data_IF_230178808377
#
_entry.id   IF_230178808377
#
_cell.length_a   1.000
_cell.length_b   1.000
_cell.length_c   1.000
_cell.angle_alpha   90.00
_cell.angle_beta   90.00
_cell.angle_gamma   90.00
#
_symmetry.space_group_name_H-M   'P 1'
#
loop_
_entity.id
_entity.type
_entity.pdbx_description
1 polymer ?
#
# COMPACT_ATOMS: atom_id res chain seq x y z
N UNK A 1 -20.60 7.90 -5.03
CA UNK A 1 -20.72 6.25 -4.84
C UNK A 1 -20.02 5.82 -3.85
N UNK A 2 -20.01 4.75 -3.24
CA UNK A 2 -19.77 4.06 -2.06
C UNK A 2 -18.99 2.67 -2.67
N UNK A 3 -18.37 2.58 -1.55
CA UNK A 3 -18.47 0.51 -1.53
C UNK A 3 -18.12 0.35 -0.30
N UNK A 4 -18.83 -0.34 0.46
CA UNK A 4 -18.54 -0.72 2.12
C UNK A 4 -18.17 -2.18 1.91
N UNK A 5 -17.49 -2.73 2.79
CA UNK A 5 -17.09 -4.00 3.09
C UNK A 5 -17.04 -4.33 4.33
N UNK A 6 -17.88 -5.31 4.78
CA UNK A 6 -17.03 -5.83 6.12
C UNK A 6 -17.81 -8.27 6.11
N UNK A 7 -16.38 -8.46 5.80
CA UNK A 7 -16.11 -10.04 5.21
C UNK A 7 -15.44 -10.56 6.17
N UNK A 8 -15.39 -11.56 6.32
CA UNK A 8 -14.69 -13.08 7.14
C UNK A 8 -14.37 -14.01 6.27
N UNK A 9 -12.89 -14.54 6.06
CA UNK A 9 -13.07 -15.77 5.09
C UNK A 9 -11.58 -16.37 5.83
N UNK A 10 -11.95 -17.55 5.60
CA UNK A 10 -10.85 -18.94 6.08
C UNK A 10 -10.45 -19.21 5.13
N UNK A 11 -9.03 -19.71 5.33
CA UNK A 11 -8.07 -20.37 4.49
C UNK A 11 -6.85 -20.82 5.08
N UNK A 12 -7.43 -22.53 5.83
CA UNK A 12 -6.69 -23.25 6.20
C UNK A 12 -6.35 -22.02 7.91
N UNK A 13 -4.93 -22.32 8.09
CA UNK A 13 -4.98 -21.56 9.26
C UNK A 13 -5.20 -20.07 9.56
N UNK A 14 -5.09 -19.50 8.28
CA UNK A 14 -5.50 -17.86 7.75
C UNK A 14 -6.69 -17.48 8.08
N UNK A 15 -6.98 -16.38 8.73
CA UNK A 15 -8.33 -15.87 8.73
C UNK A 15 -8.09 -14.18 8.10
N UNK A 16 -9.28 -13.62 6.95
CA UNK A 16 -9.34 -12.46 6.65
C UNK A 16 -10.45 -12.25 7.77
N UNK A 17 -10.32 -10.92 7.88
CA UNK A 17 -11.11 -10.19 8.46
C UNK A 17 -10.93 -8.30 7.80
N UNK A 18 -11.90 -8.00 6.83
CA UNK A 18 -11.22 -6.83 6.41
C UNK A 18 -12.73 -6.12 5.92
N UNK A 19 -12.85 -4.94 6.95
CA UNK A 19 -13.97 -3.79 6.97
C UNK A 19 -13.20 -2.58 6.99
N UNK A 20 -14.00 -1.78 5.40
CA UNK A 20 -13.78 -0.58 5.85
C UNK A 20 -14.79 0.35 4.58
N UNK A 21 -15.11 1.06 4.57
CA UNK A 21 -15.90 2.09 3.55
C UNK A 21 -15.13 2.91 2.58
N UNK A 22 -15.40 3.13 1.20
CA UNK A 22 -14.57 4.08 0.24
C UNK A 22 -15.86 4.65 -0.26
N UNK A 23 -15.90 6.02 -0.49
CA UNK A 23 -16.84 7.02 -1.57
C UNK A 23 -15.93 7.27 -2.81
N UNK A 24 -16.35 8.40 -3.34
CA UNK A 24 -15.93 8.24 -4.71
C UNK A 24 -14.32 8.74 -4.87
N UNK A 25 -13.69 7.83 -4.00
CA UNK A 25 -12.42 8.42 -4.01
C UNK A 25 -11.44 7.33 -4.00
N UNK A 26 -9.95 7.04 -4.22
CA UNK A 26 -9.16 5.95 -4.46
C UNK A 26 -8.19 5.50 -2.87
N UNK A 27 -8.94 4.36 -2.54
CA UNK A 27 -8.08 3.82 -0.97
C UNK A 27 -7.49 2.87 -1.65
N UNK A 28 -6.18 3.10 -0.90
CA UNK A 28 -4.87 2.42 -0.15
C UNK A 28 -5.17 0.89 0.29
N UNK A 29 -5.08 -0.48 -0.21
CA UNK A 29 -5.10 -0.96 0.47
C UNK A 29 -3.51 -2.01 1.44
N UNK A 30 -3.09 -1.42 2.29
CA UNK A 30 -1.45 -1.36 2.03
C UNK A 30 -1.34 -2.39 3.38
N UNK A 31 0.15 -3.01 3.17
CA UNK A 31 0.43 -4.06 3.94
C UNK A 31 1.43 -5.16 3.44
N UNK A 32 2.11 -5.52 3.89
CA UNK A 32 3.23 -6.79 3.70
C UNK A 32 2.50 -7.93 2.99
N UNK A 33 3.40 -8.71 2.45
CA UNK A 33 3.11 -9.72 1.42
C UNK A 33 2.16 -10.66 1.83
N UNK A 34 1.25 -10.79 1.51
CA UNK A 34 0.37 -12.47 2.21
C UNK A 34 -0.35 -12.02 3.33
N UNK A 35 -0.97 -10.68 3.95
CA UNK A 35 -1.67 -9.96 5.11
C UNK A 35 -3.19 -10.53 3.90
N UNK A 36 -3.33 -10.51 3.25
CA UNK A 36 -4.46 -10.68 2.77
C UNK A 36 -5.50 -9.64 1.82
N UNK A 37 -4.29 -8.60 1.38
CA UNK A 37 -4.80 -7.72 0.31
C UNK A 37 -5.55 -8.00 -0.74
N UNK A 38 -4.96 -9.23 -1.90
CA UNK A 38 -5.45 -9.67 -3.01
C UNK A 38 -6.77 -10.39 -2.89
N UNK A 39 -6.66 -11.18 -1.96
CA UNK A 39 -7.83 -12.24 -1.02
C UNK A 39 -9.07 -11.34 -0.99
N UNK A 40 -9.00 -10.10 -0.37
CA UNK A 40 -10.00 -8.89 -0.09
C UNK A 40 -10.66 -8.41 -1.48
N UNK A 41 -9.82 -8.19 -2.58
CA UNK A 41 -10.19 -7.86 -4.08
C UNK A 41 -11.01 -8.99 -4.66
N UNK A 42 -10.58 -9.94 -4.52
CA UNK A 42 -11.30 -11.17 -4.70
C UNK A 42 -12.57 -11.36 -4.52
N UNK A 43 -12.47 -11.18 -2.96
CA UNK A 43 -13.88 -11.43 -2.35
C UNK A 43 -15.23 -10.07 -2.97
N UNK A 44 -14.31 -8.88 -2.99
CA UNK A 44 -15.35 -7.82 -3.87
C UNK A 44 -15.60 -8.05 -5.14
N UNK A 45 -14.76 -8.85 -5.89
CA UNK A 45 -15.21 -9.15 -7.38
C UNK A 45 -15.82 -10.14 -7.38
N UNK A 46 -16.01 -11.20 -6.38
CA UNK A 46 -16.92 -12.51 -6.42
C UNK A 46 -15.96 -13.59 -7.02
N UNK A 47 -14.97 -13.36 -7.12
CA UNK A 47 -14.01 -14.59 -7.64
C UNK A 47 -13.62 -15.31 -6.39
N UNK A 48 -13.91 -15.26 -5.16
CA UNK A 48 -14.00 -15.97 -3.95
C UNK A 48 -15.04 -15.38 -2.97
N UNK A 49 -16.16 -16.15 -2.66
CA UNK A 49 -17.05 -16.04 -1.82
C UNK A 49 -16.40 -16.37 -0.54
N UNK A 50 -16.47 -15.10 0.18
CA UNK A 50 -16.51 -14.80 1.31
C UNK A 50 -17.67 -16.21 2.42
N UNK A 51 -16.72 -16.52 3.93
CA UNK A 51 -17.60 -16.75 4.66
C UNK A 51 -18.87 -16.43 5.35
N UNK A 52 -18.65 -15.11 5.64
CA UNK A 52 -19.21 -14.56 6.38
C UNK A 52 -19.17 -12.93 5.95
N UNK A 53 -19.99 -12.08 6.44
CA UNK A 53 -20.47 -10.55 6.75
C UNK A 53 -21.36 -10.10 4.93
N UNK A 54 -20.85 -8.26 4.80
CA UNK A 54 -21.57 -8.29 3.61
C UNK A 54 -20.07 -7.43 2.56
N UNK A 55 -20.69 -7.06 1.40
CA UNK A 55 -20.38 -6.27 0.38
C UNK A 55 -21.51 -5.49 -0.39
N UNK A 56 -21.53 -3.97 -0.41
CA UNK A 56 -22.26 -3.77 -0.88
C UNK A 56 -21.66 -2.53 -1.88
N UNK A 57 -21.79 -2.09 -2.86
CA UNK A 57 -21.85 -1.13 -4.08
C UNK A 57 -22.91 -0.31 -4.12
N UNK A 58 -22.79 1.45 -4.38
CA UNK A 58 -23.60 2.04 -4.33
C UNK A 58 -25.14 1.55 -3.66
N UNK A 59 -25.48 0.91 -2.92
CA UNK A 59 -26.20 0.82 -2.08
C UNK A 59 -27.12 -0.79 -2.45
N UNK A 60 -26.45 -1.04 -3.58
CA UNK A 60 -26.68 -2.71 -4.06
C UNK A 60 -26.02 -3.61 -3.79
N UNK A 61 -26.36 -4.34 -2.71
CA UNK A 61 -25.87 -5.55 -1.68
C UNK A 61 -25.30 -6.58 -3.12
N UNK A 62 -24.28 -6.78 -2.82
CA UNK A 62 -22.96 -7.60 -3.89
C UNK A 62 -23.04 -9.01 -2.87
N UNK A 63 -22.77 -9.13 -2.10
CA UNK A 63 -22.69 -10.26 -0.94
C UNK A 63 -23.43 -9.86 0.42
N UNK A 64 -24.06 -11.13 1.27
CA UNK A 64 -25.29 -10.38 2.26
C UNK A 64 -25.23 -12.37 2.02
N UNK A 65 -24.21 -12.83 3.82
CA UNK A 65 -24.10 -14.17 4.27
C UNK A 65 -25.61 -14.40 4.79
N UNK A 66 -25.89 -13.48 5.47
CA UNK A 66 -27.39 -13.65 5.99
C UNK A 66 -28.73 -13.70 5.17
N UNK A 67 -28.66 -12.94 4.57
CA UNK A 67 -29.71 -13.09 3.53
C UNK A 67 -29.53 -14.06 2.12
N UNK A 68 -28.29 -14.48 1.79
CA UNK A 68 -28.08 -16.23 1.07
C UNK A 68 -27.89 -14.76 -0.33
N UNK A 69 -27.43 -14.11 -0.37
CA UNK A 69 -27.27 -12.64 -1.63
C UNK A 69 -25.82 -13.24 -1.82
N UNK A 70 -25.89 -13.50 -3.23
CA UNK A 70 -24.25 -14.07 -3.33
C UNK A 70 -24.31 -13.18 -5.00
N UNK A 71 -23.89 -12.45 -5.35
CA UNK A 71 -23.81 -12.01 -7.23
C UNK A 71 -22.71 -12.29 -7.98
N UNK A 72 -22.57 -13.34 -8.56
CA UNK A 72 -21.46 -13.42 -9.93
C UNK A 72 -20.75 -12.54 -10.30
N UNK A 73 -19.18 -12.67 -10.71
CA UNK A 73 -18.38 -11.47 -11.10
C UNK A 73 -19.41 -10.51 -12.27
N UNK A 74 -19.99 -11.22 -13.11
CA UNK A 74 -20.11 -10.42 -13.89
C UNK A 74 -21.21 -9.77 -13.56
N UNK A 75 -22.29 -10.03 -12.75
CA UNK A 75 -23.22 -9.10 -12.10
C UNK A 75 -23.00 -8.33 -10.89
N UNK A 76 -21.56 -7.67 -10.27
CA UNK A 76 -21.36 -6.87 -9.40
C UNK A 76 -20.50 -5.46 -10.68
N UNK A 77 -20.65 -5.49 -11.76
CA UNK A 77 -20.01 -4.69 -12.43
C UNK A 77 -18.95 -3.55 -11.38
N UNK A 78 -17.97 -5.04 -11.29
CA UNK A 78 -16.39 -4.53 -10.53
C UNK A 78 -15.69 -5.15 -11.15
N UNK A 79 -14.65 -4.25 -11.87
CA UNK A 79 -13.62 -4.71 -12.75
C UNK A 79 -12.35 -4.90 -11.91
N UNK A 80 -11.41 -5.92 -11.95
CA UNK A 80 -10.11 -6.22 -11.41
C UNK A 80 -9.02 -6.21 -12.13
N UNK A 81 -8.18 -5.10 -11.76
CA UNK A 81 -6.64 -5.61 -12.56
C UNK A 81 -5.83 -6.70 -11.92
N UNK A 82 -6.02 -7.81 -12.66
CA UNK A 82 -4.94 -8.96 -12.11
C UNK A 82 -3.15 -8.26 -12.54
N UNK A 83 -2.51 -8.81 -11.29
CA UNK A 83 -0.92 -8.50 -11.48
C UNK A 83 -0.82 -8.88 -12.71
N UNK A 84 -0.91 -10.21 -12.79
CA UNK A 84 -0.47 -10.28 -14.57
C UNK A 84 -1.47 -10.16 -15.53
N UNK A 85 -2.03 -9.17 -15.55
CA UNK A 85 -2.68 -8.30 -16.21
C UNK A 85 -4.22 -9.13 -17.23
N UNK A 86 -4.40 -10.51 -16.83
CA UNK A 86 -4.98 -11.57 -17.22
C UNK A 86 -5.90 -11.15 -18.75
N UNK A 87 -4.72 -11.11 -19.54
CA UNK A 87 -5.25 -10.53 -21.11
C UNK A 87 -5.55 -12.19 -21.58
N UNK A 88 -6.65 -12.12 -22.96
CA UNK A 88 -6.88 -13.22 -23.16
C UNK A 88 -5.57 -13.92 -24.60
N UNK A 89 -4.77 -14.68 -24.43
CA UNK A 89 -3.47 -14.58 -25.15
C UNK A 89 -4.11 -15.12 -26.40
N UNK A 90 -4.94 -16.19 -26.67
CA UNK A 90 -5.18 -15.96 -28.24
C UNK A 90 -6.26 -14.94 -28.56
N UNK A 91 -6.09 -13.85 -28.17
CA UNK A 91 -7.11 -12.41 -28.38
C UNK A 91 -5.99 -11.60 -29.26
N UNK A 92 -6.36 -11.16 -30.25
CA UNK A 92 -5.28 -9.56 -30.41
C UNK A 92 -5.89 -8.73 -29.28
N UNK A 93 -4.79 -7.63 -29.32
CA UNK A 93 -5.57 -5.93 -28.56
C UNK A 93 -6.77 -5.65 -28.97
N UNK A 94 -6.99 -5.38 -29.89
CA UNK A 94 -8.59 -5.10 -30.38
C UNK A 94 -9.70 -6.29 -29.69
N UNK A 95 -9.48 -7.19 -30.21
CA UNK A 95 -10.00 -7.98 -29.54
C UNK A 95 -10.28 -8.44 -27.89
N UNK A 96 -8.81 -8.41 -27.85
CA UNK A 96 -9.46 -8.19 -25.77
C UNK A 96 -9.86 -6.73 -25.09
N UNK A 97 -9.60 -5.63 -25.97
CA UNK A 97 -10.47 -4.60 -25.53
C UNK A 97 -11.55 -4.48 -26.14
N UNK A 98 -12.32 -5.04 -27.30
CA UNK A 98 -13.48 -5.37 -27.59
C UNK A 98 -14.34 -6.52 -26.67
N UNK A 99 -13.83 -7.25 -25.98
CA UNK A 99 -14.56 -8.08 -24.71
C UNK A 99 -14.90 -7.59 -23.50
N UNK A 100 -14.38 -6.22 -23.07
CA UNK A 100 -14.79 -5.91 -22.23
C UNK A 100 -16.08 -5.06 -22.01
N UNK A 101 -16.47 -4.60 -23.73
CA UNK A 101 -18.16 -3.46 -24.03
C UNK A 101 -19.03 -4.67 -23.81
N UNK A 102 -19.80 -4.24 -22.87
CA UNK A 102 -20.91 -5.38 -22.87
C UNK A 102 -22.16 -4.90 -23.35
N UNK A 103 -22.28 -3.59 -23.93
CA UNK A 103 -23.83 -3.48 -24.80
C UNK A 103 -23.15 -2.35 -25.96
N UNK A 104 -24.58 -2.37 -26.92
CA UNK A 104 -23.93 -1.90 -28.04
C UNK A 104 -24.31 -2.59 -29.57
N UNK A 105 -24.33 -2.19 -30.65
CA UNK A 105 -24.16 -2.48 -32.07
C UNK A 105 -22.22 -3.17 -32.25
N UNK A 106 -22.13 -3.94 -32.63
CA UNK A 106 -21.33 -4.41 -33.84
C UNK A 106 -20.58 -2.67 -34.31
N UNK A 107 -20.81 -1.84 -34.65
CA UNK A 107 -20.50 -0.43 -35.52
C UNK A 107 -19.82 0.26 -33.80
N UNK A 108 -20.47 0.61 -33.12
CA UNK A 108 -20.72 0.99 -31.88
C UNK A 108 -19.64 0.33 -30.89
N UNK A 109 -19.76 -0.71 -30.98
CA UNK A 109 -18.19 -1.50 -30.35
C UNK A 109 -17.29 -0.78 -30.56
N UNK A 110 -16.93 -1.18 -32.22
CA UNK A 110 -15.88 -1.04 -32.45
C UNK A 110 -15.30 0.41 -32.43
N UNK A 111 -16.46 1.37 -32.50
CA UNK A 111 -16.08 2.50 -32.51
C UNK A 111 -15.04 2.85 -31.05
N UNK A 112 -15.96 2.78 -30.05
CA UNK A 112 -15.60 2.95 -28.86
C UNK A 112 -14.33 2.21 -28.53
N UNK A 113 -13.93 0.91 -29.11
CA UNK A 113 -12.64 0.24 -29.18
C UNK A 113 -11.41 1.04 -30.08
N UNK A 114 -11.32 1.77 -30.69
CA UNK A 114 -11.11 2.56 -31.48
C UNK A 114 -10.70 3.82 -31.00
N UNK A 115 -11.69 4.29 -30.10
CA UNK A 115 -11.25 5.16 -29.29
C UNK A 115 -10.61 5.27 -27.62
N UNK A 116 -10.24 4.26 -27.00
CA UNK A 116 -9.59 3.96 -26.50
C UNK A 116 -8.35 3.03 -26.71
N UNK A 117 -8.19 2.45 -27.66
CA UNK A 117 -7.15 2.22 -28.36
C UNK A 117 -6.37 3.70 -29.07
N UNK A 118 -6.74 5.05 -28.89
CA UNK A 118 -5.85 6.15 -29.18
C UNK A 118 -6.19 6.64 -27.50
N UNK A 119 -6.75 6.47 -26.90
CA UNK A 119 -6.55 7.14 -25.58
C UNK A 119 -5.53 6.40 -24.62
N UNK A 120 -5.15 5.13 -25.02
CA UNK A 120 -4.12 4.22 -24.12
C UNK A 120 -2.50 4.12 -25.16
N UNK A 121 -2.88 4.69 -25.92
CA UNK A 121 -1.70 4.83 -27.11
C UNK A 121 -1.23 3.30 -27.53
N UNK A 122 -2.79 2.49 -28.01
CA UNK A 122 -1.96 1.64 -28.17
C UNK A 122 -2.38 1.35 -29.91
N UNK A 123 -2.72 2.67 -30.15
CA UNK A 123 -2.03 2.73 -32.65
C UNK A 123 -1.63 1.75 -32.93
N UNK A 124 -1.98 1.34 -34.04
CA UNK A 124 -0.28 0.42 -34.65
C UNK A 124 -0.26 -0.80 -33.87
N UNK A 125 -0.58 -1.21 -32.79
CA UNK A 125 -0.87 -3.01 -32.19
C UNK A 125 -2.39 -3.77 -32.00
N UNK A 126 -3.20 -2.80 -32.95
CA UNK A 126 -4.62 -3.33 -32.41
C UNK A 126 -4.69 -5.24 -32.75
N UNK A 127 -3.61 -5.55 -34.15
CA UNK A 127 -3.71 -6.92 -34.64
C UNK A 127 -2.48 -7.79 -33.97
N UNK A 128 -1.82 -7.37 -32.60
CA UNK A 128 -0.57 -8.25 -32.23
C UNK A 128 -1.07 -8.79 -31.08
N UNK A 129 -0.58 -9.66 -30.69
CA UNK A 129 -1.34 -10.35 -29.21
C UNK A 129 -0.88 -10.15 -28.38
N UNK A 130 -0.95 -10.75 -27.04
CA UNK A 130 -0.21 -9.74 -25.47
C UNK A 130 1.32 -10.71 -25.54
N UNK A 131 1.66 -11.61 -26.18
CA UNK A 131 3.28 -12.04 -26.52
C UNK A 131 3.90 -11.12 -27.04
N UNK A 132 3.75 -10.44 -28.29
CA UNK A 132 4.02 -9.93 -28.80
C UNK A 132 4.20 -8.23 -28.19
N UNK A 133 3.36 -7.83 -27.21
CA UNK A 133 3.67 -6.49 -26.33
C UNK A 133 4.62 -6.55 -24.97
N UNK A 134 4.96 -5.38 -24.63
CA UNK A 134 6.01 -5.39 -23.25
C UNK A 134 4.77 -5.22 -22.26
N UNK A 135 5.21 -5.02 -21.21
CA UNK A 135 4.61 -5.15 -20.22
C UNK A 135 3.86 -4.09 -19.72
N UNK A 136 4.47 -2.99 -19.68
CA UNK A 136 3.42 -1.58 -20.13
C UNK A 136 2.25 -1.42 -21.38
N UNK A 137 2.74 -2.29 -22.36
CA UNK A 137 1.77 -2.31 -23.43
C UNK A 137 0.58 -3.12 -23.50
N UNK A 138 0.97 -4.44 -22.67
CA UNK A 138 -0.22 -5.15 -22.14
C UNK A 138 -0.77 -4.41 -20.95
N UNK A 139 -0.67 -3.68 -19.96
CA UNK A 139 -1.20 -3.45 -18.93
C UNK A 139 -1.95 -2.02 -19.55
N UNK A 140 -1.82 -1.37 -20.63
CA UNK A 140 -2.35 -0.28 -20.87
C UNK A 140 -3.82 -1.27 -21.32
N UNK A 141 -3.38 -2.34 -22.07
CA UNK A 141 -4.70 -2.90 -23.12
C UNK A 141 -5.62 -3.67 -22.08
N UNK A 142 -5.14 -4.04 -20.81
CA UNK A 142 -5.99 -4.09 -20.15
C UNK A 142 -6.65 -3.79 -19.09
N UNK A 143 -5.91 -1.99 -18.70
CA UNK A 143 -6.98 -0.59 -18.06
C UNK A 143 -8.09 -0.40 -19.13
N UNK A 144 -7.00 -0.75 -20.32
CA UNK A 144 -8.31 -0.16 -22.15
C UNK A 144 -9.62 -1.12 -21.89
N UNK A 145 -9.37 -2.39 -21.75
CA UNK A 145 -10.43 -3.25 -21.81
C UNK A 145 -11.65 -2.98 -20.02
N UNK A 146 -10.85 -2.84 -19.09
CA UNK A 146 -11.64 -2.24 -17.78
C UNK A 146 -12.35 -1.46 -18.01
N UNK A 147 -11.74 -0.15 -18.58
CA UNK A 147 -12.77 1.11 -18.42
C UNK A 147 -13.85 0.89 -19.79
N UNK A 148 -13.49 0.14 -20.37
CA UNK A 148 -14.64 -0.34 -21.85
C UNK A 148 -15.88 -1.00 -21.60
N UNK A 149 -15.69 -1.73 -20.05
CA UNK A 149 -17.20 -2.33 -19.37
C UNK A 149 -17.72 -1.23 -18.62
N UNK A 150 -17.89 0.02 -18.48
CA UNK A 150 -18.20 0.72 -18.03
C UNK A 150 -18.24 0.61 -15.95
N UNK A 151 -17.53 0.21 -15.64
CA UNK A 151 -17.38 -0.38 -13.93
C UNK A 151 -18.01 0.85 -13.23
N UNK A 152 -18.82 -0.25 -11.97
CA UNK A 152 -19.02 0.83 -10.87
C UNK A 152 -18.05 0.87 -9.81
N UNK A 153 -17.00 0.18 -9.85
CA UNK A 153 -15.66 0.26 -8.95
C UNK A 153 -14.43 -0.47 -9.99
N UNK A 154 -13.46 0.23 -9.42
CA UNK A 154 -11.85 -0.69 -10.07
C UNK A 154 -11.53 -1.04 -8.87
N UNK A 155 -10.68 -2.29 -8.93
CA UNK A 155 -9.65 -3.06 -7.77
C UNK A 155 -8.30 -3.31 -8.94
N UNK A 156 -7.41 -2.37 -8.70
CA UNK A 156 -6.08 -2.44 -9.50
C UNK A 156 -5.27 -3.90 -7.75
N UNK A 157 -4.58 -4.82 -8.25
CA UNK A 157 -3.48 -5.30 -7.60
C UNK A 157 -2.06 -5.61 -7.59
N UNK A 158 -1.54 -4.83 -7.34
CA UNK A 158 -0.51 -4.81 -7.36
C UNK A 158 0.28 -3.82 -8.98
N UNK A 159 -0.98 -2.98 -9.26
CA UNK A 159 -0.52 -2.37 -10.94
C UNK A 159 0.75 -2.56 -11.67
N UNK A 160 2.32 -2.25 -10.50
CA UNK A 160 3.63 -1.86 -11.08
C UNK A 160 4.12 -2.64 -10.63
N UNK A 161 4.31 -3.64 -9.71
CA UNK A 161 5.22 -4.75 -9.03
C UNK A 161 5.91 -5.32 -9.97
N UNK A 162 5.90 -5.69 -11.24
CA UNK A 162 6.37 -6.76 -12.38
C UNK A 162 7.15 -5.38 -13.09
N UNK A 163 7.46 -4.19 -12.86
CA UNK A 163 7.84 -3.22 -14.05
C UNK A 163 8.99 -2.64 -13.11
N UNK A 164 10.06 -2.39 -14.17
CA UNK A 164 11.36 -1.44 -13.36
C UNK A 164 10.84 -0.02 -12.85
N UNK A 165 11.82 0.34 -12.21
CA UNK A 165 11.71 1.62 -11.55
C UNK A 165 11.57 2.98 -12.70
N UNK A 166 12.31 3.06 -13.78
CA UNK A 166 11.49 4.00 -14.70
C UNK A 166 10.64 3.93 -15.39
N UNK A 167 9.86 2.37 -15.79
CA UNK A 167 9.29 2.55 -16.75
C UNK A 167 7.80 2.70 -15.45
N UNK A 168 8.30 2.14 -14.24
CA UNK A 168 6.76 2.13 -12.82
C UNK A 168 6.51 4.33 -12.76
N UNK A 169 7.20 4.86 -12.47
CA UNK A 169 7.26 6.63 -12.89
C UNK A 169 6.18 6.43 -13.63
N UNK A 170 6.69 5.92 -15.17
CA UNK A 170 5.90 6.70 -16.49
C UNK A 170 4.65 6.51 -16.43
N UNK A 171 4.43 4.91 -16.19
CA UNK A 171 2.92 4.17 -16.03
C UNK A 171 2.29 4.36 -14.50
N UNK A 172 2.43 4.67 -13.51
CA UNK A 172 1.73 6.00 -13.08
C UNK A 172 1.58 7.19 -12.92
N UNK A 173 2.06 7.72 -13.78
CA UNK A 173 1.05 8.61 -14.37
C UNK A 173 0.16 8.72 -15.39
N UNK A 174 0.38 8.17 -16.42
CA UNK A 174 -0.44 7.72 -17.34
C UNK A 174 -1.54 7.34 -16.63
N UNK A 175 -1.68 6.19 -15.51
CA UNK A 175 -2.79 5.33 -14.47
C UNK A 175 -3.74 6.34 -14.12
N UNK A 176 -3.08 7.75 -13.68
CA UNK A 176 -3.54 8.33 -12.82
C UNK A 176 -4.11 9.71 -13.90
N UNK A 177 -3.62 9.34 -14.87
CA UNK A 177 -4.17 10.80 -16.00
C UNK A 177 -5.85 9.98 -16.31
N UNK A 178 -5.11 8.73 -16.67
CA UNK A 178 -6.78 7.84 -17.40
C UNK A 178 -7.61 7.56 -16.31
N UNK A 179 -7.33 7.68 -15.35
CA UNK A 179 -8.48 6.83 -13.73
C UNK A 179 -8.88 8.97 -13.21
N UNK A 180 -8.83 9.76 -13.58
CA UNK A 180 -8.66 10.93 -13.20
C UNK A 180 -10.24 11.08 -13.36
N UNK A 181 -10.96 10.56 -14.96
CA UNK A 181 -12.27 10.71 -15.31
C UNK A 181 -12.70 9.53 -14.87
N UNK A 182 -12.86 8.96 -14.15
CA UNK A 182 -13.59 7.43 -13.04
C UNK A 182 -13.89 8.15 -12.32
N UNK A 183 -15.26 7.95 -11.93
CA UNK A 183 -16.00 8.47 -10.81
C UNK A 183 -16.57 7.15 -10.17
N UNK A 184 -16.01 7.24 -9.00
CA UNK A 184 -16.34 5.32 -8.67
C UNK A 184 -15.37 5.37 -7.58
N UNK A 185 -16.00 4.25 -6.34
CA UNK A 185 -14.78 3.98 -5.50
C UNK A 185 -13.44 2.90 -6.32
N UNK A 186 -11.79 3.17 -5.87
CA UNK A 186 -11.03 2.79 -6.55
C UNK A 186 -10.71 2.09 -5.30
N UNK A 187 -10.14 0.75 -5.37
CA UNK A 187 -9.15 0.13 -4.26
C UNK A 187 -7.95 -0.27 -5.10
N UNK A 188 -6.62 -0.07 -4.43
CA UNK A 188 -5.38 0.30 -4.68
C UNK A 188 -4.43 -0.81 -4.00
N UNK A 189 -4.19 -1.53 -4.51
CA UNK A 189 -3.62 -2.86 -3.36
C UNK A 189 -2.13 -2.60 -3.95
N UNK A 190 -0.95 -2.12 -3.22
CA UNK A 190 0.22 -2.08 -3.13
C UNK A 190 1.13 -2.28 -1.92
N UNK A 191 2.24 -2.59 -1.72
CA UNK A 191 3.08 -2.96 -0.80
C UNK A 191 4.20 -1.60 -0.98
N UNK A 192 4.10 -0.64 -1.70
CA UNK A 192 5.08 0.35 -1.95
C UNK A 192 4.06 1.67 -1.51
N UNK A 193 4.67 1.96 -0.23
CA UNK A 193 4.35 3.50 0.12
C UNK A 193 4.26 4.60 -0.62
N UNK A 194 5.47 4.95 -1.33
CA UNK A 194 5.40 5.84 -2.33
C UNK A 194 4.67 5.44 -3.22
N UNK A 195 4.34 4.90 -4.15
CA UNK A 195 3.07 4.57 -4.94
C UNK A 195 1.98 4.72 -4.54
N UNK A 196 1.40 4.74 -2.97
CA UNK A 196 0.30 4.75 -2.61
C UNK A 196 -0.30 6.18 -2.08
N UNK A 197 1.16 7.30 -1.66
CA UNK A 197 1.23 8.73 -1.41
C UNK A 197 1.19 9.37 -2.60
N UNK A 198 1.12 8.96 -4.12
CA UNK A 198 1.01 9.88 -5.02
C UNK A 198 0.07 9.07 -5.65
N UNK A 199 -1.00 8.42 -5.51
CA UNK A 199 -2.24 7.51 -6.11
C UNK A 199 -3.38 7.83 -5.35
N UNK A 200 -3.09 7.50 -4.26
CA UNK A 200 -4.52 7.17 -3.20
C UNK A 200 -4.33 8.43 -2.11
N UNK A 201 -5.62 8.49 -2.06
CA UNK A 201 -6.32 9.46 -1.08
C UNK A 201 -6.26 9.22 0.37
N UNK A 202 -6.83 8.13 0.40
CA UNK A 202 -7.17 6.92 1.76
C UNK A 202 -6.16 5.96 1.65
N UNK A 203 -5.96 5.61 3.14
CA UNK A 203 -5.53 4.16 2.91
C UNK A 203 -5.74 2.90 4.24
N UNK A 204 -6.36 2.02 3.94
CA UNK A 204 -6.47 0.86 4.81
C UNK A 204 -5.36 0.29 5.10
N UNK A 205 -4.35 0.19 6.00
CA UNK A 205 -3.05 -0.74 6.54
C UNK A 205 -4.22 -2.19 6.83
N UNK A 206 -3.68 -3.02 6.27
CA UNK A 206 -3.78 -4.42 6.23
C UNK A 206 -2.67 -5.57 7.41
N UNK A 207 -3.20 -6.06 8.15
CA UNK A 207 -1.83 -6.84 9.45
C UNK A 207 -2.45 -8.29 9.86
N UNK A 208 -1.44 -9.60 9.50
CA UNK A 208 -2.41 -10.70 10.15
C UNK A 208 -3.53 -11.01 9.43
N UNK A 209 -4.40 -10.22 8.46
CA UNK A 209 -5.56 -10.95 7.85
C UNK A 209 -6.62 -9.86 8.33
N UNK A 210 -6.43 -9.07 9.12
CA UNK A 210 -7.27 -7.78 9.67
C UNK A 210 -6.91 -6.45 8.80
N UNK A 211 -8.19 -5.44 8.47
CA UNK A 211 -7.98 -4.24 8.12
C UNK A 211 -8.01 -2.79 9.44
N UNK A 212 -6.77 -2.13 9.08
CA UNK A 212 -7.34 -0.75 10.08
C UNK A 212 -8.27 -0.33 10.12
N UNK A 213 -8.81 0.74 10.59
CA UNK A 213 -9.66 2.08 10.14
C UNK A 213 -9.14 2.53 8.92
N UNK A 214 -10.09 3.20 7.82
CA UNK A 214 -9.39 4.15 7.31
C UNK A 214 -8.86 5.23 7.65
N UNK A 215 -7.79 5.74 6.89
CA UNK A 215 -7.36 7.16 7.63
C UNK A 215 -6.38 7.60 6.23
N UNK A 216 -6.17 9.55 6.31
CA UNK A 216 -5.29 9.81 5.33
C UNK A 216 -4.13 9.11 5.24
N UNK A 217 -3.78 9.07 3.56
CA UNK A 217 -1.92 9.39 3.67
C UNK A 217 -0.94 10.08 4.79
N UNK A 218 -1.13 11.38 5.27
CA UNK A 218 -0.65 12.08 5.78
C UNK A 218 -1.01 11.67 6.94
N UNK A 219 -2.02 11.14 7.47
CA UNK A 219 -2.09 10.77 9.16
C UNK A 219 -1.48 9.49 9.42
N UNK A 220 -1.72 8.63 8.59
CA UNK A 220 -0.48 7.18 8.12
C UNK A 220 0.79 7.75 8.75
N UNK A 221 1.27 8.69 7.55
CA UNK A 221 3.02 9.04 8.13
C UNK A 221 3.12 9.76 8.76
N UNK A 222 2.33 10.55 9.14
CA UNK A 222 2.57 11.44 10.79
C UNK A 222 2.43 10.43 12.31
N UNK A 223 1.70 10.18 12.15
CA UNK A 223 0.50 9.32 13.34
C UNK A 223 0.55 8.21 13.01
N UNK A 224 1.27 6.89 12.87
CA UNK A 224 0.90 5.52 12.43
C UNK A 224 0.28 5.12 13.33
N UNK A 225 -0.89 4.08 13.80
CA UNK A 225 -1.54 3.83 14.54
C UNK A 225 -1.00 2.53 15.25
N UNK A 226 -0.25 1.63 14.53
CA UNK A 226 -0.31 0.72 14.70
C UNK A 226 1.67 0.33 14.74
N UNK A 227 2.54 -0.33 15.46
CA UNK A 227 3.60 -0.50 14.52
C UNK A 227 4.24 -0.99 13.32
N UNK A 228 2.79 -1.93 13.11
CA UNK A 228 3.26 -2.34 11.33
C UNK A 228 2.91 -0.98 10.51
N UNK A 229 1.99 -0.36 10.89
CA UNK A 229 1.92 1.17 9.89
C UNK A 229 3.17 1.85 9.73
N UNK A 230 3.77 2.16 11.19
CA UNK A 230 5.30 3.00 11.37
C UNK A 230 6.47 2.12 10.43
N UNK A 231 6.10 0.73 10.81
CA UNK A 231 7.31 -0.10 9.69
C UNK A 231 6.82 0.20 8.37
N UNK A 232 5.57 0.80 7.47
CA UNK A 232 5.27 0.45 6.12
C UNK A 232 5.70 2.14 5.82
N UNK A 233 5.52 2.91 7.24
CA UNK A 233 6.08 4.57 6.84
C UNK A 233 7.45 4.67 6.80
N UNK A 234 8.21 3.61 6.92
CA UNK A 234 9.86 3.60 6.96
C UNK A 234 10.76 3.69 8.23
N UNK A 235 9.73 3.71 9.53
CA UNK A 235 10.04 3.61 10.41
C UNK A 235 11.30 2.29 11.05
N UNK A 236 12.43 2.16 10.89
CA UNK A 236 13.27 1.53 11.47
C UNK A 236 13.72 1.09 12.98
N UNK A 237 13.65 1.93 13.99
CA UNK A 237 14.07 1.63 15.15
C UNK A 237 12.70 1.41 15.90
N UNK A 238 12.93 0.04 16.40
CA UNK A 238 11.45 -0.31 17.19
C UNK A 238 12.42 -0.45 18.96
N UNK A 239 12.32 0.17 19.88
CA UNK A 239 13.09 -0.10 20.81
C UNK A 239 11.95 -0.45 22.00
N UNK A 240 12.57 -1.31 22.75
CA UNK A 240 11.90 -1.66 24.18
C UNK A 240 12.31 -0.40 25.36
N UNK A 241 11.20 0.33 25.74
CA UNK A 241 11.67 0.88 26.88
C UNK A 241 10.38 0.64 28.15
N UNK A 242 10.89 1.22 29.41
CA UNK A 242 10.20 0.23 31.01
C UNK A 242 10.29 2.23 30.98
N UNK A 243 9.07 1.77 31.75
CA UNK A 243 8.26 3.24 32.53
C UNK A 243 9.13 3.65 33.80
N UNK A 244 9.48 4.75 34.10
CA UNK A 244 10.13 5.39 34.78
C UNK A 244 9.49 7.19 35.73
N UNK A 245 10.25 7.62 36.60
CA UNK A 245 10.06 9.01 36.90
C UNK A 245 10.13 9.87 35.94
N UNK A 246 9.10 10.58 35.26
CA UNK A 246 9.77 11.82 34.32
C UNK A 246 9.39 11.41 33.07
N UNK A 247 8.87 9.95 32.31
CA UNK A 247 8.55 9.29 31.21
C UNK A 247 8.86 7.66 30.66
N UNK A 248 9.55 7.71 30.15
CA UNK A 248 10.13 6.14 29.53
C UNK A 248 11.34 6.00 29.03
N UNK A 249 12.09 5.17 29.38
CA UNK A 249 13.90 4.42 29.51
C UNK A 249 13.32 3.93 28.78
N UNK A 250 14.67 4.29 27.49
CA UNK A 250 15.18 3.37 26.39
C UNK A 250 15.92 2.17 27.38
N UNK A 251 15.92 0.75 27.43
CA UNK A 251 16.80 -0.21 27.50
C UNK A 251 17.87 -0.38 26.61
N UNK A 252 18.90 0.07 27.37
CA UNK A 252 19.85 -0.44 27.16
C UNK A 252 21.05 0.99 26.65
N UNK A 253 20.38 2.04 26.94
CA UNK A 253 20.78 3.60 26.15
C UNK A 253 20.54 4.64 27.24
N UNK A 254 20.26 4.07 28.35
CA UNK A 254 20.10 5.40 29.43
C UNK A 254 19.27 6.58 28.59
N UNK A 255 18.13 6.85 27.89
CA UNK A 255 17.90 7.75 27.51
C UNK A 255 16.57 7.76 28.26
N UNK A 256 16.09 8.94 28.55
CA UNK A 256 15.01 8.89 28.99
C UNK A 256 14.13 9.86 28.48
N UNK A 257 13.10 9.32 27.68
CA UNK A 257 11.97 10.50 27.01
C UNK A 257 10.74 10.20 27.75
N UNK A 258 10.11 11.77 27.71
CA UNK A 258 9.05 12.57 28.38
C UNK A 258 7.78 12.01 27.39
N UNK A 259 7.57 10.26 27.71
CA UNK A 259 6.46 10.29 26.35
C UNK A 259 6.10 9.26 27.88
N UNK A 260 3.99 9.46 28.16
CA UNK A 260 3.26 8.97 29.15
C UNK A 260 2.99 7.59 28.58
N UNK A 261 3.53 6.38 29.69
CA UNK A 261 2.95 5.13 29.10
C UNK A 261 2.23 4.74 30.47
N UNK A 262 1.22 3.38 30.22
CA UNK A 262 0.40 3.31 31.20
C UNK A 262 0.78 1.63 31.68
N UNK A 263 1.52 1.13 30.97
CA UNK A 263 2.28 0.09 31.37
C UNK A 263 3.55 0.01 31.54
N UNK A 264 3.87 -1.15 32.29
CA UNK A 264 5.37 -1.37 32.64
C UNK A 264 6.35 -1.48 31.83
N UNK A 265 5.86 -2.05 30.54
CA UNK A 265 6.72 -2.02 29.13
C UNK A 265 6.08 -1.73 28.23
N UNK A 266 6.91 -0.80 27.11
CA UNK A 266 6.39 -0.72 25.64
C UNK A 266 7.35 -0.91 24.96
N UNK A 267 6.76 -0.42 23.70
CA UNK A 267 7.79 0.08 22.29
C UNK A 267 7.41 1.33 22.00
N UNK A 268 8.70 1.94 22.09
CA UNK A 268 8.94 3.09 21.46
C UNK A 268 9.81 2.78 19.88
N UNK A 269 8.99 3.38 18.93
CA UNK A 269 8.95 4.12 17.35
C UNK A 269 9.75 5.23 17.37
N UNK A 270 10.83 5.14 17.08
CA UNK A 270 11.89 6.44 16.80
C UNK A 270 12.04 6.49 15.11
N UNK A 271 11.25 7.44 14.42
CA UNK A 271 10.99 7.64 13.03
C UNK A 271 12.71 8.15 12.43
N UNK A 272 13.15 8.04 11.56
CA UNK A 272 14.38 9.19 11.07
C UNK A 272 14.08 10.61 11.57
N UNK A 273 13.36 10.85 10.95
CA UNK A 273 13.08 12.51 11.57
C UNK A 273 12.78 12.72 13.15
N UNK A 274 12.68 12.23 13.69
CA UNK A 274 12.98 11.89 15.03
C UNK A 274 14.84 11.61 15.85
N UNK A 275 15.63 11.91 14.74
CA UNK A 275 16.86 11.87 15.72
C UNK A 275 17.86 12.79 14.83
N UNK A 276 18.24 13.84 15.51
CA UNK A 276 19.11 14.59 15.26
C UNK A 276 20.58 14.56 15.72
N UNK A 277 21.45 14.96 14.52
CA UNK A 277 23.19 14.70 14.95
C UNK A 277 23.74 15.73 14.91
N UNK A 278 23.46 16.94 14.91
CA UNK A 278 24.19 18.40 15.32
C UNK A 278 23.56 18.61 16.88
N UNK A 279 24.27 18.58 17.35
CA UNK A 279 24.19 19.25 18.55
C UNK A 279 23.90 17.80 19.94
N UNK A 280 24.44 16.84 19.35
CA UNK A 280 23.25 15.70 20.09
C UNK A 280 23.86 15.83 21.24
N UNK A 281 22.43 15.59 22.73
CA UNK A 281 22.94 15.38 24.26
C UNK A 281 23.98 13.68 24.85
N UNK A 282 23.43 12.57 23.63
CA UNK A 282 23.69 11.62 23.40
C UNK A 282 24.95 11.34 22.59
N UNK A 283 25.72 10.54 23.07
CA UNK A 283 26.94 9.70 22.39
C UNK A 283 27.08 8.39 22.77
N UNK A 284 26.99 7.87 21.08
CA UNK A 284 27.07 6.13 20.98
C UNK A 284 28.59 6.20 19.73
N UNK A 285 28.95 4.95 19.43
CA UNK A 285 29.77 4.44 18.33
C UNK A 285 28.77 4.34 17.35
N UNK A 286 29.79 4.00 16.25
CA UNK A 286 29.31 3.65 14.78
C UNK A 286 29.51 2.71 14.75
N UNK A 287 29.23 1.38 14.47
CA UNK A 287 29.06 0.20 14.76
C UNK A 287 28.91 -0.41 13.11
N UNK A 288 28.52 0.41 11.90
CA UNK A 288 28.06 0.02 10.57
C UNK A 288 27.82 1.60 9.76
N UNK A 289 28.54 1.68 8.97
CA UNK A 289 28.21 2.83 7.87
C UNK A 289 27.34 2.15 6.59
N UNK A 290 26.16 2.54 6.38
CA UNK A 290 25.24 1.86 5.00
C UNK A 290 25.22 3.37 4.14
N UNK A 291 25.99 2.98 2.78
CA UNK A 291 25.54 3.78 1.67
C UNK A 291 24.44 3.26 0.70
N UNK A 292 23.70 4.12 0.92
CA UNK A 292 22.76 4.61 -0.40
C UNK A 292 22.72 5.73 -1.26
N UNK A 293 22.24 5.34 -2.56
CA UNK A 293 22.42 6.17 -3.42
C UNK A 293 22.10 7.84 -2.84
N UNK A 294 20.94 8.29 -2.19
CA UNK A 294 20.74 9.71 -2.22
C UNK A 294 21.11 9.93 -0.42
N UNK A 295 21.51 8.90 0.57
CA UNK A 295 21.55 8.93 1.76
C UNK A 295 22.70 7.74 2.53
N UNK A 296 23.09 8.64 3.50
CA UNK A 296 24.21 7.32 4.41
C UNK A 296 23.44 7.86 5.78
N UNK A 297 23.34 6.22 6.21
CA UNK A 297 22.64 5.58 7.39
C UNK A 297 23.83 4.87 8.04
N UNK A 298 23.93 5.42 9.49
CA UNK A 298 24.65 4.34 10.05
C UNK A 298 24.31 3.56 11.17
N UNK A 299 24.44 2.73 11.73
CA UNK A 299 23.62 1.64 12.42
C UNK A 299 24.36 2.17 13.83
N UNK A 300 24.29 2.61 15.02
CA UNK A 300 24.63 3.26 16.58
C UNK A 300 24.19 2.25 17.18
N UNK A 301 25.65 2.06 18.30
CA UNK A 301 25.39 1.13 19.50
C UNK A 301 25.94 1.85 21.05
N UNK A 302 24.72 1.73 21.75
CA UNK A 302 25.46 2.00 22.72
C UNK A 302 26.68 1.80 23.50
N UNK A 303 28.02 2.66 23.99
CA UNK A 303 29.10 2.21 24.58
C UNK A 303 28.98 1.33 25.85
N UNK A 304 28.08 1.43 26.22
CA UNK A 304 27.84 0.83 28.04
C UNK A 304 27.19 -0.69 27.87
N UNK A 305 25.90 -0.84 26.51
CA UNK A 305 25.08 -1.60 26.60
C UNK A 305 25.45 -2.19 24.97
N UNK A 306 26.46 -3.04 24.73
CA UNK A 306 26.54 -3.35 23.22
C UNK A 306 25.18 -4.24 23.13
N UNK A 307 24.63 -5.44 23.57
CA UNK A 307 23.59 -6.10 23.46
C UNK A 307 22.07 -5.39 23.16
N UNK A 308 22.11 -4.23 23.81
CA UNK A 308 21.01 -3.36 23.22
C UNK A 308 20.51 -3.02 21.95
N UNK A 309 19.40 -3.10 21.46
CA UNK A 309 19.11 -2.84 20.10
C UNK A 309 19.49 -1.70 19.69
N UNK A 310 20.43 -2.01 18.62
CA UNK A 310 20.79 -0.95 18.01
C UNK A 310 20.24 0.39 17.51
N UNK A 311 20.78 1.45 16.96
CA UNK A 311 19.84 2.70 16.15
C UNK A 311 20.06 2.48 14.83
N UNK A 312 19.22 2.86 13.91
CA UNK A 312 19.83 2.90 12.94
C UNK A 312 19.35 4.66 12.55
N UNK A 313 20.73 5.73 12.07
CA UNK A 313 20.26 6.91 11.78
C UNK A 313 20.82 7.48 10.54
N UNK A 314 19.69 7.84 9.72
CA UNK A 314 20.43 8.78 8.40
C UNK A 314 20.87 9.62 8.67
N UNK A 315 22.17 10.11 8.62
CA UNK A 315 23.14 11.08 8.19
C UNK A 315 22.44 12.36 7.44
N UNK A 316 22.50 13.65 7.54
CA UNK A 316 22.27 14.90 7.16
C UNK A 316 22.81 14.81 6.02
N UNK A 317 23.32 15.53 5.13
CA UNK A 317 23.67 15.99 3.28
C UNK A 317 24.97 16.62 4.07
N UNK A 318 26.07 16.30 4.14
CA UNK A 318 27.56 16.71 4.17
C UNK A 318 28.20 16.12 5.40
N UNK A 319 27.56 15.62 6.08
CA UNK A 319 27.68 14.75 7.94
C UNK A 319 28.77 13.20 6.99
N UNK A 320 30.17 13.20 7.27
CA UNK A 320 30.26 11.72 7.12
C UNK A 320 30.55 10.96 8.97
N UNK A 321 30.85 9.89 8.72
CA UNK A 321 31.13 8.95 9.70
C UNK A 321 31.69 7.89 8.95
N UNK A 322 32.57 7.44 10.31
CA UNK A 322 33.18 5.87 9.66
C UNK A 322 32.99 5.28 10.60
N UNK A 323 33.21 3.58 10.57
CA UNK A 323 32.73 2.81 11.83
C UNK A 323 34.02 2.82 12.53
N UNK A 324 33.84 2.77 13.56
CA UNK A 324 34.49 3.10 15.09
C UNK A 324 34.25 4.65 15.53
N UNK A 325 33.46 5.66 14.86
CA UNK A 325 33.87 7.54 15.43
C UNK A 325 32.75 7.09 16.18
N UNK A 326 32.62 8.14 17.06
CA UNK A 326 31.73 7.91 18.04
C UNK A 326 30.49 9.53 17.48
N UNK A 327 29.51 8.97 17.59
CA UNK A 327 28.45 10.38 16.80
C UNK A 327 27.81 10.67 18.11
N UNK A 328 27.84 11.95 18.65
CA UNK A 328 26.28 12.67 19.01
C UNK A 328 24.87 12.83 18.47
N UNK A 329 24.30 12.53 18.85
CA UNK A 329 22.85 12.42 18.72
C UNK A 329 21.65 13.33 19.88
N UNK A 330 20.46 13.22 19.37
CA UNK A 330 19.80 13.45 20.02
C UNK A 330 18.14 13.18 19.35
N UNK A 331 17.62 12.51 20.45
CA UNK A 331 15.77 12.32 20.15
C UNK A 331 14.57 13.36 20.53
N UNK A 332 14.19 13.52 19.34
CA UNK A 332 12.78 14.22 19.68
C UNK A 332 11.37 13.72 19.94
N UNK A 333 11.46 13.57 21.43
CA UNK A 333 10.70 12.75 22.14
C UNK A 333 9.19 13.10 21.26
N UNK A 334 8.74 14.19 20.80
CA UNK A 334 7.39 14.28 20.18
C UNK A 334 7.09 14.22 19.01
N UNK A 335 8.22 13.53 17.87
CA UNK A 335 8.03 12.72 16.72
C UNK A 335 8.20 11.31 17.62
N UNK A 336 8.17 10.93 18.59
CA UNK A 336 8.34 9.43 18.79
C UNK A 336 7.09 9.54 18.75
N UNK A 337 6.69 7.31 18.85
CA UNK A 337 5.54 6.99 19.21
C UNK A 337 5.82 5.85 20.07
N UNK A 338 4.75 5.66 21.03
CA UNK A 338 4.73 4.63 22.21
C UNK A 338 3.60 3.41 21.94
N UNK A 339 3.96 2.53 21.42
CA UNK A 339 2.75 1.56 21.84
C UNK A 339 2.58 0.64 22.93
N UNK A 340 2.00 0.26 23.75
CA UNK A 340 1.77 -0.70 25.22
C UNK A 340 1.78 -2.49 24.37
N UNK A 341 2.39 -2.92 25.48
CA UNK A 341 2.64 -4.69 24.29
C UNK A 341 1.24 -5.02 25.58
#
# INVERSE_FOLDING_TARGET
MSLYVDIEKRLGAFRLQSKFEVADETLALLGASGCGKSMTLKCIAGIVTPDRGRIVLNGRVLFDSEKRTDLTPQQRRVDYLFQQYALFPNMTVEQNILCGIRAGSRSEKRALAAEKLRMFRLEGLEKKHPAQLSGGQQQRVALARILCSEPQAILLDEPFSALDSYLKWNLELELSDLLAGFHGPILWVSHDLGECCRNCQKVCVMENGASSSVTDMETLVRYPATQSAARLTGCRNFLPVRRCEGGVRLDGWDILLPLHAVGERATVAVPDGAITVEGGTHTARVSRVIRDLNATAVVLRAAEAPDAPPLCVVLPEGVRAAEGDTLSFSLLADRCRLWEE
#
